data_IF_585137121707
#
_entry.id   IF_585137121707
#
_cell.length_a   1.000
_cell.length_b   1.000
_cell.length_c   1.000
_cell.angle_alpha   90.00
_cell.angle_beta   90.00
_cell.angle_gamma   90.00
#
_symmetry.space_group_name_H-M   'P 1'
#
loop_
_entity.id
_entity.type
_entity.pdbx_description
1 polymer ?
#
# COMPACT_ATOMS: atom_id res chain seq x y z
N UNK A 1 34.54 -1.54 -4.25
CA UNK A 1 34.17 -2.19 -3.01
C UNK A 1 33.09 -3.46 -3.53
N UNK A 2 33.62 -4.77 -2.84
CA UNK A 2 32.84 -5.54 -3.37
C UNK A 2 32.21 -6.17 -2.23
N UNK A 3 31.61 -5.34 -0.91
CA UNK A 3 31.14 -6.19 0.41
C UNK A 3 29.80 -5.59 0.41
N UNK A 4 29.01 -4.80 -0.64
CA UNK A 4 27.47 -5.12 -0.32
C UNK A 4 26.79 -5.63 -1.35
N UNK A 5 27.08 -6.83 -2.06
CA UNK A 5 26.21 -7.59 -2.86
C UNK A 5 26.29 -8.94 -2.19
N UNK A 6 25.22 -9.18 -1.31
CA UNK A 6 24.63 -10.28 -0.94
C UNK A 6 24.22 -10.73 -2.08
N UNK A 7 24.87 -11.73 -3.15
CA UNK A 7 24.58 -12.15 -4.74
C UNK A 7 23.66 -12.90 -4.67
N UNK A 8 22.76 -13.39 -3.43
CA UNK A 8 21.74 -14.66 -3.44
C UNK A 8 21.62 -14.24 -2.23
N UNK A 9 20.15 -13.81 -1.96
CA UNK A 9 19.22 -13.56 -1.26
C UNK A 9 19.05 -14.39 0.07
N UNK A 10 18.62 -15.61 -1.02
CA UNK A 10 18.06 -17.08 -0.81
C UNK A 10 18.90 -17.78 -0.17
N UNK A 11 19.92 -18.00 -0.30
CA UNK A 11 21.55 -18.81 0.18
C UNK A 11 21.54 -18.47 1.32
N UNK A 12 21.15 -17.40 1.69
CA UNK A 12 21.60 -17.16 3.65
C UNK A 12 20.51 -17.92 4.38
N UNK A 13 20.83 -18.45 5.11
CA UNK A 13 20.50 -19.14 6.23
C UNK A 13 19.12 -18.21 6.79
N UNK A 14 19.75 -17.41 7.19
CA UNK A 14 19.24 -15.86 8.91
C UNK A 14 18.60 -14.94 7.71
N UNK A 15 18.97 -14.58 6.48
CA UNK A 15 17.69 -13.80 5.69
C UNK A 15 16.86 -14.15 5.35
N UNK A 16 16.25 -15.57 5.04
CA UNK A 16 15.60 -16.31 4.66
C UNK A 16 14.36 -16.45 4.84
N UNK A 17 14.62 -16.30 7.01
CA UNK A 17 13.25 -16.66 7.49
C UNK A 17 12.65 -14.92 8.04
N UNK A 18 14.14 -13.99 8.14
CA UNK A 18 13.99 -12.76 8.61
C UNK A 18 13.37 -12.08 7.28
N UNK A 19 13.14 -11.72 5.87
CA UNK A 19 12.64 -11.48 5.19
C UNK A 19 11.03 -12.09 4.69
N UNK A 20 11.09 -13.55 4.98
CA UNK A 20 9.60 -14.16 5.05
C UNK A 20 8.82 -13.48 5.93
N UNK A 21 9.45 -13.06 7.50
CA UNK A 21 8.65 -12.37 8.27
C UNK A 21 8.43 -11.04 8.36
N UNK A 22 8.72 -10.97 7.16
CA UNK A 22 8.57 -9.32 7.45
C UNK A 22 7.90 -8.93 6.22
N UNK A 23 7.67 -10.08 5.24
CA UNK A 23 6.64 -10.35 3.94
C UNK A 23 5.27 -10.66 4.41
N UNK A 24 5.31 -11.41 5.55
CA UNK A 24 4.48 -11.71 6.26
C UNK A 24 3.69 -10.54 7.01
N UNK A 25 4.56 -10.22 7.60
CA UNK A 25 4.19 -8.57 8.57
C UNK A 25 3.47 -7.39 7.15
N UNK A 26 4.22 -7.11 6.52
CA UNK A 26 3.52 -6.24 5.32
C UNK A 26 2.34 -6.58 4.80
N UNK A 27 1.81 -8.18 4.66
CA UNK A 27 0.47 -8.55 4.02
C UNK A 27 -0.04 -8.64 5.00
N UNK A 28 -0.27 -8.79 6.73
CA UNK A 28 -0.74 -8.36 7.95
C UNK A 28 -1.01 -7.23 7.99
N UNK A 29 -0.41 -5.86 8.18
CA UNK A 29 -0.36 -4.32 7.99
C UNK A 29 -1.41 -3.92 6.86
N UNK A 30 -1.16 -4.35 5.24
CA UNK A 30 -1.95 -4.29 4.53
C UNK A 30 -3.64 -4.41 4.57
N UNK A 31 -3.79 -5.68 5.13
CA UNK A 31 -5.12 -6.37 5.61
C UNK A 31 -5.70 -5.45 6.75
N UNK A 32 -4.90 -5.11 8.12
CA UNK A 32 -5.38 -3.98 8.90
C UNK A 32 -5.84 -2.83 8.34
N UNK A 33 -4.58 -2.64 7.60
CA UNK A 33 -5.14 -0.99 6.93
C UNK A 33 -6.41 -1.23 6.06
N UNK A 34 -6.68 -1.68 5.50
CA UNK A 34 -8.27 -1.83 4.64
C UNK A 34 -9.25 -1.72 5.37
N UNK A 35 -8.95 -2.54 6.77
CA UNK A 35 -10.15 -2.78 8.26
C UNK A 35 -10.32 -1.25 8.73
N UNK A 36 -9.24 -0.39 8.76
CA UNK A 36 -9.03 0.63 9.70
C UNK A 36 -9.71 1.49 8.49
N UNK A 37 -9.35 1.42 7.48
CA UNK A 37 -9.85 2.82 6.59
C UNK A 37 -10.92 2.43 6.28
N UNK A 38 -12.12 1.35 5.95
CA UNK A 38 -13.24 0.81 5.76
C UNK A 38 -13.95 1.37 7.39
N UNK A 39 -13.19 1.46 8.16
CA UNK A 39 -13.84 1.90 9.81
C UNK A 39 -13.76 3.19 9.52
N UNK A 40 -13.00 3.77 9.75
CA UNK A 40 -12.35 5.45 9.66
C UNK A 40 -12.77 5.84 9.01
N UNK A 41 -13.21 5.88 7.76
CA UNK A 41 -13.34 6.68 6.63
C UNK A 41 -14.44 6.01 5.47
N UNK A 42 -14.48 4.71 5.60
CA UNK A 42 -15.07 3.95 4.34
C UNK A 42 -14.42 4.11 3.29
N UNK A 43 -14.95 2.42 2.25
CA UNK A 43 -14.47 2.36 1.02
C UNK A 43 -15.61 2.34 0.03
N UNK A 44 -16.39 3.08 -0.02
CA UNK A 44 -17.67 3.39 -0.49
C UNK A 44 -17.97 4.33 -0.57
N UNK A 45 -18.77 4.75 -2.04
CA UNK A 45 -19.03 6.24 -1.85
C UNK A 45 -19.63 6.79 -0.68
N UNK A 46 -21.19 5.91 -0.71
CA UNK A 46 -21.90 6.50 0.52
C UNK A 46 -21.57 6.76 1.96
N UNK A 47 -20.29 5.37 1.89
CA UNK A 47 -20.08 5.74 3.53
C UNK A 47 -18.93 6.81 3.27
N UNK A 48 -18.02 7.38 2.55
CA UNK A 48 -17.06 8.26 2.55
C UNK A 48 -17.78 9.60 2.15
N UNK A 49 -19.13 9.47 1.34
CA UNK A 49 -19.41 11.25 1.74
C UNK A 49 -19.93 11.43 3.15
N UNK A 50 -20.57 10.04 3.42
CA UNK A 50 -21.52 10.69 5.23
C UNK A 50 -20.04 10.88 6.10
N UNK A 51 -19.24 10.51 5.85
CA UNK A 51 -17.64 10.38 6.74
C UNK A 51 -17.28 12.44 6.30
N UNK A 52 -16.98 12.23 5.04
CA UNK A 52 -16.03 13.79 4.70
C UNK A 52 -17.28 14.93 4.62
N UNK A 53 -18.38 14.86 4.72
CA UNK A 53 -19.56 15.91 4.18
C UNK A 53 -20.35 15.67 5.72
N UNK A 54 -20.51 14.57 6.29
CA UNK A 54 -21.58 15.01 7.04
C UNK A 54 -23.22 13.75 6.79
N UNK A 55 -23.57 13.49 7.59
CA UNK A 55 -25.06 13.58 7.34
C UNK A 55 -26.13 13.32 8.09
N UNK A 56 -27.03 14.78 7.68
CA UNK A 56 -27.90 15.26 8.91
C UNK A 56 -29.16 14.47 9.05
N UNK A 57 -29.31 13.58 8.40
CA UNK A 57 -30.29 12.25 8.63
C UNK A 57 -29.93 10.96 9.87
N UNK A 58 -28.86 10.75 9.67
CA UNK A 58 -28.43 10.19 10.53
C UNK A 58 -27.58 10.74 11.30
N UNK A 59 -27.48 12.07 11.98
CA UNK A 59 -26.87 13.15 12.36
C UNK A 59 -25.30 12.76 12.69
N UNK A 60 -24.84 12.70 11.65
CA UNK A 60 -23.32 12.43 11.51
C UNK A 60 -22.47 13.72 11.15
N UNK A 61 -21.77 14.11 11.99
CA UNK A 61 -20.92 15.36 11.93
C UNK A 61 -20.09 15.30 10.82
N UNK A 62 -19.73 15.75 9.81
CA UNK A 62 -18.17 16.02 8.96
C UNK A 62 -16.86 16.09 9.39
N UNK A 63 -16.48 15.59 8.98
CA UNK A 63 -14.70 15.15 9.66
C UNK A 63 -14.00 16.79 9.80
N UNK A 64 -13.38 16.63 10.82
CA UNK A 64 -12.97 17.62 11.02
C UNK A 64 -11.19 17.98 9.77
N UNK A 65 -10.82 19.06 9.82
CA UNK A 65 -9.41 18.90 9.03
C UNK A 65 -8.53 18.36 9.74
N UNK A 66 -8.39 18.38 10.72
CA UNK A 66 -7.35 18.10 11.85
C UNK A 66 -7.44 16.79 11.57
N UNK A 67 -8.29 15.71 11.72
CA UNK A 67 -8.22 14.22 11.68
C UNK A 67 -8.28 14.04 10.19
N UNK A 68 -8.27 14.45 9.34
CA UNK A 68 -8.02 14.29 8.04
C UNK A 68 -5.65 14.43 7.76
N UNK A 69 -5.91 15.83 8.73
CA UNK A 69 -3.83 15.61 8.61
C UNK A 69 -3.65 14.77 9.04
N UNK A 70 -4.28 14.22 10.20
CA UNK A 70 -3.62 13.46 11.23
C UNK A 70 -3.32 11.70 10.04
N UNK A 71 -4.51 11.24 9.69
CA UNK A 71 -4.39 10.26 9.00
C UNK A 71 -3.88 10.24 8.03
N UNK A 72 -3.87 11.57 6.81
CA UNK A 72 -2.62 11.31 5.88
C UNK A 72 -1.40 11.40 6.21
N UNK A 73 -0.76 12.26 7.76
CA UNK A 73 0.35 11.70 7.96
C UNK A 73 0.66 10.89 8.41
N UNK A 74 0.03 9.97 9.29
CA UNK A 74 -0.19 8.65 9.07
C UNK A 74 0.07 7.55 8.08
N UNK A 75 -0.38 7.87 7.24
CA UNK A 75 -0.80 7.36 6.14
C UNK A 75 0.67 7.23 5.20
N UNK A 76 0.99 8.68 4.61
CA UNK A 76 2.38 9.03 3.85
C UNK A 76 3.71 7.84 4.84
N UNK A 77 3.72 8.56 6.48
CA UNK A 77 4.76 7.84 6.77
C UNK A 77 4.55 6.01 6.64
N UNK A 78 3.47 5.26 6.64
CA UNK A 78 3.31 4.22 6.69
C UNK A 78 3.43 3.65 4.83
N UNK A 79 2.85 4.14 4.40
CA UNK A 79 3.02 4.09 2.75
C UNK A 79 4.53 3.96 2.58
N UNK A 80 5.44 5.38 2.61
CA UNK A 80 6.69 5.18 2.27
C UNK A 80 7.48 3.92 2.57
N UNK A 81 7.24 4.10 3.91
CA UNK A 81 7.98 3.00 4.76
C UNK A 81 8.08 1.03 3.98
N UNK A 82 6.38 1.38 3.79
CA UNK A 82 5.73 -0.01 3.17
C UNK A 82 6.63 0.02 1.75
N UNK A 83 6.43 0.81 0.48
CA UNK A 83 6.30 0.85 -0.50
C UNK A 83 7.68 0.51 -0.92
N UNK A 84 8.77 1.22 -0.27
CA UNK A 84 10.31 1.44 -0.38
C UNK A 84 10.71 0.39 -0.24
N UNK A 85 10.31 -0.38 0.84
CA UNK A 85 11.21 -1.58 1.31
C UNK A 85 10.47 -2.68 0.35
N UNK A 86 9.56 -2.80 0.33
CA UNK A 86 8.79 -3.65 -0.61
C UNK A 86 9.02 -3.71 -1.84
N UNK A 87 9.36 -2.85 -2.87
CA UNK A 87 9.84 -2.00 -3.88
C UNK A 87 11.55 -3.07 -3.85
N UNK A 88 12.49 -2.61 -2.85
CA UNK A 88 13.48 -2.84 -2.73
C UNK A 88 13.77 -4.69 -2.93
N UNK A 89 12.58 -5.11 -1.97
CA UNK A 89 12.67 -6.64 -1.57
C UNK A 89 12.19 -7.11 -3.49
N UNK A 90 10.94 -6.71 -3.62
CA UNK A 90 10.40 -7.51 -4.95
C UNK A 90 11.45 -7.18 -6.02
N UNK A 91 11.89 -5.86 -6.36
CA UNK A 91 12.70 -5.92 -7.72
C UNK A 91 14.26 -6.85 -7.46
N UNK A 92 14.72 -7.10 -5.87
CA UNK A 92 15.89 -8.05 -5.70
C UNK A 92 15.43 -9.62 -6.24
N UNK A 93 14.14 -9.85 -5.34
CA UNK A 93 13.73 -11.48 -5.48
C UNK A 93 13.08 -12.19 -6.47
N UNK A 94 12.11 -10.92 -7.23
CA UNK A 94 11.47 -11.42 -8.56
C UNK A 94 12.36 -11.46 -9.94
N UNK A 95 11.99 -11.94 -10.67
CA UNK A 95 13.00 -11.55 -11.92
C UNK A 95 12.71 -10.61 -12.88
N UNK A 96 13.96 -10.21 -13.65
CA UNK A 96 14.20 -9.11 -14.28
C UNK A 96 12.87 -9.10 -15.71
N UNK A 97 11.69 -8.34 -15.40
CA UNK A 97 10.50 -7.90 -16.03
C UNK A 97 10.30 -6.77 -16.87
N UNK A 98 9.51 -6.43 -17.53
CA UNK A 98 8.89 -5.10 -17.98
C UNK A 98 7.77 -4.94 -17.13
N UNK A 99 6.97 -6.68 -16.33
CA UNK A 99 5.59 -6.23 -16.05
C UNK A 99 6.21 -5.90 -14.38
N UNK A 100 7.10 -6.64 -13.48
CA UNK A 100 7.33 -5.61 -12.61
C UNK A 100 8.01 -4.28 -12.59
N UNK A 101 8.82 -3.48 -13.24
CA UNK A 101 9.00 -2.68 -13.39
C UNK A 101 7.67 -1.60 -13.64
N UNK A 102 6.61 -2.07 -14.41
CA UNK A 102 5.10 -1.50 -14.63
C UNK A 102 4.46 -1.55 -13.20
N UNK A 103 4.80 -3.14 -12.56
CA UNK A 103 3.51 -2.63 -11.06
C UNK A 103 3.99 -1.92 -10.04
N UNK A 104 5.74 -1.94 -9.83
CA UNK A 104 6.29 -1.23 -9.07
C UNK A 104 5.42 0.25 -8.87
N UNK A 105 6.03 0.74 -10.28
CA UNK A 105 5.56 2.32 -10.66
C UNK A 105 3.78 2.37 -10.33
N UNK A 106 3.13 1.36 -10.75
CA UNK A 106 2.01 1.63 -11.15
C UNK A 106 1.21 1.56 -9.69
N UNK A 107 2.17 0.86 -8.95
CA UNK A 107 1.25 1.04 -7.48
C UNK A 107 1.88 2.00 -6.47
N UNK A 108 3.41 2.97 -6.83
CA UNK A 108 3.54 4.11 -6.46
C UNK A 108 3.01 5.19 -6.57
N UNK A 109 2.86 5.51 -7.93
CA UNK A 109 1.59 6.27 -8.43
C UNK A 109 0.41 6.30 -7.62
N UNK A 110 0.01 5.35 -7.55
CA UNK A 110 -1.49 4.60 -6.78
C UNK A 110 -1.48 5.33 -5.58
N UNK A 111 -0.50 4.76 -4.92
CA UNK A 111 -0.17 5.45 -3.93
C UNK A 111 -0.11 6.74 -3.66
N UNK A 112 0.75 7.54 -4.27
CA UNK A 112 0.88 9.02 -4.33
C UNK A 112 -0.50 9.94 -4.28
N UNK A 113 -1.67 8.93 -5.26
CA UNK A 113 -2.71 9.19 -6.32
C UNK A 113 -3.63 9.13 -4.82
N UNK A 114 -3.52 8.11 -4.00
CA UNK A 114 -4.17 8.56 -2.96
C UNK A 114 -4.44 9.03 -2.04
N UNK A 115 -3.39 9.54 -1.46
CA UNK A 115 -2.92 10.85 -0.67
C UNK A 115 -3.58 12.26 -1.01
N UNK A 116 -3.35 12.23 -2.26
CA UNK A 116 -3.72 13.44 -3.43
C UNK A 116 -5.03 13.66 -3.38
N UNK A 117 -5.62 12.64 -3.70
CA UNK A 117 -7.07 12.48 -3.67
C UNK A 117 -8.11 12.58 -2.95
N UNK A 118 -7.71 11.75 -1.58
CA UNK A 118 -8.31 11.91 -0.49
C UNK A 118 -8.09 13.19 0.36
N UNK A 119 -7.74 14.41 -0.19
CA UNK A 119 -7.14 15.97 0.07
C UNK A 119 -8.21 16.65 -0.90
N UNK A 120 -8.20 16.43 -2.02
CA UNK A 120 -9.17 17.16 -3.47
C UNK A 120 -10.09 16.85 -2.98
N UNK A 121 -10.81 15.24 -2.20
CA UNK A 121 -12.44 15.09 -2.01
C UNK A 121 -12.35 15.87 -0.92
N UNK A 122 -11.78 16.24 0.37
CA UNK A 122 -12.10 16.95 1.16
C UNK A 122 -12.37 18.32 0.77
N UNK A 123 -11.65 18.71 -0.21
CA UNK A 123 -11.67 20.57 -0.54
C UNK A 123 -12.33 20.84 -1.68
N UNK A 124 -12.23 19.75 -2.92
CA UNK A 124 -12.84 20.41 -3.87
C UNK A 124 -14.68 19.30 -4.19
N UNK A 125 -14.99 18.58 -3.41
CA UNK A 125 -15.99 17.76 -3.07
C UNK A 125 -16.10 16.53 -3.82
N UNK A 126 -17.22 16.07 -4.04
CA UNK A 126 -17.57 14.55 -4.46
C UNK A 126 -16.66 13.88 -5.47
N UNK A 127 -16.21 14.79 -6.57
CA UNK A 127 -15.59 14.48 -8.17
C UNK A 127 -14.59 13.66 -7.65
N UNK A 128 -13.62 13.80 -6.72
CA UNK A 128 -12.64 12.98 -6.29
C UNK A 128 -12.54 11.89 -5.45
N UNK A 129 -14.41 11.33 -5.12
CA UNK A 129 -14.00 9.81 -4.47
C UNK A 129 -14.23 9.12 -4.99
N UNK A 130 -14.65 8.36 -5.98
CA UNK A 130 -14.23 7.59 -7.13
C UNK A 130 -13.11 7.78 -7.46
N UNK A 131 -12.32 8.48 -8.02
CA UNK A 131 -10.56 8.39 -8.15
C UNK A 131 -10.10 7.97 -7.04
N UNK A 132 -10.36 8.48 -5.86
CA UNK A 132 -9.50 7.84 -4.50
C UNK A 132 -9.81 6.71 -3.97
N UNK A 133 -11.37 5.80 -4.01
CA UNK A 133 -11.60 4.83 -3.93
C UNK A 133 -10.78 4.11 -5.11
N UNK A 134 -10.55 4.11 -6.14
CA UNK A 134 -9.90 3.16 -7.28
C UNK A 134 -8.37 3.60 -7.01
N UNK A 135 -7.78 4.40 -6.53
CA UNK A 135 -6.05 4.95 -5.92
C UNK A 135 -5.55 3.48 -4.93
N UNK A 136 -7.04 3.67 -3.96
CA UNK A 136 -6.67 3.06 -3.33
C UNK A 136 -6.44 1.36 -3.44
N UNK A 137 -7.49 0.82 -3.67
CA UNK A 137 -7.81 -0.73 -3.94
C UNK A 137 -5.90 -1.04 -4.95
N UNK A 138 -6.25 0.04 -6.21
CA UNK A 138 -4.62 -0.15 -7.14
C UNK A 138 -3.35 -0.39 -6.31
N UNK A 139 -3.30 0.25 -5.07
CA UNK A 139 -2.25 0.64 -4.49
C UNK A 139 -2.29 -0.55 -3.96
N UNK A 140 -3.19 -0.90 -3.02
CA UNK A 140 -3.31 -1.77 -2.01
C UNK A 140 -3.19 -3.42 -2.75
N UNK A 141 -4.15 -3.48 -3.67
CA UNK A 141 -3.88 -4.54 -4.24
C UNK A 141 -2.23 -4.89 -5.15
N UNK A 142 -1.95 -4.12 -5.44
CA UNK A 142 -0.51 -3.83 -6.21
C UNK A 142 0.75 -4.65 -5.11
N UNK A 143 0.71 -3.39 -3.89
CA UNK A 143 1.06 -3.84 -2.64
C UNK A 143 1.30 -5.15 -2.55
N UNK A 144 0.10 -6.08 -2.12
CA UNK A 144 -0.40 -7.29 -1.66
C UNK A 144 0.44 -8.61 -2.96
N UNK A 145 0.27 -8.09 -4.11
CA UNK A 145 0.51 -9.32 -5.14
C UNK A 145 2.30 -9.45 -5.13
N UNK A 146 2.94 -7.62 -5.01
CA UNK A 146 4.17 -7.44 -4.87
C UNK A 146 4.36 -8.53 -3.29
N UNK A 147 4.24 -8.12 -2.30
CA UNK A 147 4.14 -9.33 -1.28
C UNK A 147 4.69 -10.48 -1.36
N UNK A 148 3.29 -11.39 -1.95
CA UNK A 148 2.85 -12.47 -1.76
C UNK A 148 3.80 -12.68 -3.05
N UNK A 149 3.77 -12.82 -4.30
CA UNK A 149 5.51 -13.03 -5.28
C UNK A 149 6.48 -12.65 -4.44
N UNK A 150 6.90 -12.30 -3.73
CA UNK A 150 7.98 -11.98 -2.96
C UNK A 150 8.42 -13.27 -2.28
N UNK A 151 7.00 -13.46 -1.33
CA UNK A 151 7.04 -14.69 -0.55
C UNK A 151 7.45 -16.31 -1.35
N UNK A 152 6.53 -16.26 -2.44
CA UNK A 152 6.52 -17.30 -3.31
C UNK A 152 7.84 -17.98 -4.16
N UNK A 153 8.93 -16.51 -4.32
CA UNK A 153 10.03 -16.61 -4.77
C UNK A 153 11.35 -16.82 -3.80
N UNK A 154 10.72 -16.35 -2.40
CA UNK A 154 11.36 -16.54 -1.48
C UNK A 154 12.18 -18.22 -1.08
N UNK A 155 10.58 -18.69 -0.81
CA UNK A 155 10.26 -20.61 -0.59
C UNK A 155 10.26 -20.97 -1.42
N UNK A 156 9.46 -21.09 -2.81
CA UNK A 156 8.34 -22.26 -3.64
C UNK A 156 9.78 -22.23 -4.93
N UNK A 157 9.65 -20.75 -5.60
CA UNK A 157 10.25 -20.88 -7.09
C UNK A 157 11.78 -21.23 -7.45
N UNK A 158 12.48 -21.95 -7.24
CA UNK A 158 13.96 -21.87 -7.73
C UNK A 158 14.00 -21.20 -8.85
N UNK A 159 15.07 -20.28 -8.74
CA UNK A 159 15.93 -19.83 -10.26
C UNK A 159 16.40 -20.96 -11.11
N UNK A 160 15.81 -21.09 -12.03
CA UNK A 160 15.90 -22.13 -13.32
C UNK A 160 17.28 -21.44 -13.77
N UNK A 161 18.42 -22.25 -13.44
CA UNK A 161 20.02 -21.73 -13.40
C UNK A 161 19.91 -21.17 -15.07
#
# INVERSE_FOLDING_TARGET
MKFTLVKDLRGNALLRPLLGGLLSFIILFLSADIILKNDHIGLTSATLSATLYGDEENYVEPVSFHFILELLHSDIFFMMMVLLTLSAIYSRLCEKNTIRMVLINLTMIAAIADVALLLFAYFQGPLFMLPWIISFWVWHLGAMSMAFASLLHLFILKKAH
#
